data_IF_862765109959
#
_entry.id   IF_862765109959
#
_cell.length_a   1.000
_cell.length_b   1.000
_cell.length_c   1.000
_cell.angle_alpha   90.00
_cell.angle_beta   90.00
_cell.angle_gamma   90.00
#
_symmetry.space_group_name_H-M   'P 1'
#
loop_
_entity.id
_entity.type
_entity.pdbx_description
1 polymer ?
#
# COMPACT_ATOMS: atom_id res chain seq x y z
N UNK A 1 6.08 5.65 15.65
CA UNK A 1 5.41 4.52 15.21
C UNK A 1 4.08 4.66 14.60
N UNK A 2 4.00 5.03 13.46
CA UNK A 2 2.78 5.53 12.38
C UNK A 2 2.09 4.79 11.83
N UNK A 3 1.93 3.56 12.43
CA UNK A 3 0.82 2.46 12.31
C UNK A 3 -0.25 1.97 12.69
N UNK A 4 -0.80 3.54 12.68
CA UNK A 4 -2.71 3.29 13.19
C UNK A 4 -2.64 4.06 11.76
N UNK A 5 -2.53 5.00 11.12
CA UNK A 5 -2.98 5.82 10.12
C UNK A 5 -2.66 5.51 8.69
N UNK A 6 -1.30 4.43 8.81
CA UNK A 6 -0.46 3.87 7.83
C UNK A 6 -1.70 1.88 7.48
N UNK A 7 -2.33 1.96 7.92
CA UNK A 7 -3.84 1.01 7.52
C UNK A 7 -4.90 1.57 6.78
N UNK A 8 -4.33 3.19 6.90
CA UNK A 8 -5.42 3.24 5.96
C UNK A 8 -5.36 3.96 4.51
N UNK A 9 -3.96 4.24 4.63
CA UNK A 9 -2.83 4.90 3.45
C UNK A 9 -1.52 4.26 2.77
N UNK A 10 -1.17 4.37 2.01
CA UNK A 10 -0.34 3.59 1.56
C UNK A 10 0.58 4.77 1.85
N UNK A 11 1.90 4.32 2.03
CA UNK A 11 3.44 5.29 1.95
C UNK A 11 3.57 5.60 0.81
N UNK A 12 3.92 7.33 0.86
CA UNK A 12 4.49 7.92 -0.54
C UNK A 12 5.88 7.08 -0.76
N UNK A 13 6.24 6.63 -2.15
CA UNK A 13 7.11 6.63 -2.67
C UNK A 13 7.91 7.57 -3.55
N UNK A 14 9.21 7.54 -3.65
CA UNK A 14 10.36 8.56 -4.28
C UNK A 14 10.17 9.92 -3.89
N UNK A 15 11.18 11.19 -4.43
CA UNK A 15 11.85 12.15 -3.72
C UNK A 15 10.52 13.25 -3.54
N UNK A 16 10.01 13.90 -2.18
CA UNK A 16 8.88 14.75 -2.18
C UNK A 16 9.75 15.93 -1.45
N UNK A 17 9.32 16.62 -1.43
CA UNK A 17 8.88 17.62 -0.36
C UNK A 17 7.81 18.32 -0.55
N UNK A 18 7.07 18.68 0.60
CA UNK A 18 5.63 18.91 0.28
C UNK A 18 5.49 20.05 1.53
N UNK A 19 5.41 21.31 0.81
CA UNK A 19 4.50 22.30 1.91
C UNK A 19 2.88 22.59 1.78
N UNK A 20 2.41 22.55 2.69
CA UNK A 20 0.91 22.68 3.42
C UNK A 20 0.42 23.56 4.23
N UNK A 21 -0.91 23.95 3.95
CA UNK A 21 -1.24 24.92 5.36
C UNK A 21 -2.95 24.49 5.37
N UNK A 22 -3.50 24.59 6.36
CA UNK A 22 -4.79 24.99 6.95
C UNK A 22 -5.59 26.00 7.22
N UNK A 23 -4.47 26.99 7.20
CA UNK A 23 -4.96 28.71 7.18
C UNK A 23 -4.69 28.87 9.11
N UNK A 24 -4.30 27.88 9.79
CA UNK A 24 -3.53 27.87 10.97
C UNK A 24 -2.04 27.65 11.36
N UNK A 25 -1.88 26.40 10.48
CA UNK A 25 -0.63 25.58 10.82
C UNK A 25 0.02 26.10 9.58
N UNK A 26 0.84 25.95 8.78
CA UNK A 26 1.68 25.76 8.14
C UNK A 26 2.96 25.00 8.20
N UNK A 27 2.91 23.92 7.53
CA UNK A 27 4.17 22.96 7.56
C UNK A 27 4.99 22.60 6.19
N UNK A 28 5.83 21.88 6.17
CA UNK A 28 6.67 21.29 5.53
C UNK A 28 7.11 19.84 6.01
N UNK A 29 7.15 18.94 4.92
CA UNK A 29 7.64 17.54 5.50
C UNK A 29 8.41 17.19 3.78
N UNK A 30 9.35 15.93 4.13
CA UNK A 30 10.28 15.14 2.87
C UNK A 30 9.36 13.35 3.25
N UNK A 31 9.64 13.47 2.07
CA UNK A 31 9.38 11.58 1.96
C UNK A 31 10.37 11.40 2.74
N UNK A 32 9.84 10.06 3.31
CA UNK A 32 10.49 9.00 4.32
C UNK A 32 12.25 8.81 4.14
N UNK A 33 12.78 8.45 3.16
CA UNK A 33 13.57 8.74 2.71
C UNK A 33 15.03 9.74 2.50
N UNK A 34 14.05 11.36 2.53
CA UNK A 34 14.82 12.37 2.34
C UNK A 34 15.18 12.67 1.24
N UNK A 35 15.05 11.78 -0.07
CA UNK A 35 15.33 12.17 -0.85
C UNK A 35 15.49 13.67 -1.62
N UNK A 36 14.47 14.22 -1.78
CA UNK A 36 14.29 15.37 -1.58
C UNK A 36 15.10 16.69 -0.29
N UNK A 37 15.71 17.30 -0.29
CA UNK A 37 16.29 18.24 0.87
C UNK A 37 15.56 19.48 0.50
N UNK A 38 15.58 19.97 2.03
CA UNK A 38 14.84 21.06 2.44
C UNK A 38 15.38 21.67 3.64
N UNK A 39 15.73 22.88 3.82
CA UNK A 39 16.16 23.75 4.24
C UNK A 39 15.68 25.21 4.99
N UNK A 40 15.43 25.28 6.49
CA UNK A 40 14.64 26.39 6.90
C UNK A 40 15.47 27.59 7.46
N UNK A 41 15.67 28.52 7.75
CA UNK A 41 15.88 29.65 8.10
C UNK A 41 14.88 30.56 8.65
N UNK A 42 15.00 31.17 10.33
CA UNK A 42 14.07 31.78 10.89
C UNK A 42 15.10 33.29 11.20
N UNK A 43 14.19 34.19 11.36
CA UNK A 43 14.68 35.35 11.40
C UNK A 43 14.15 36.00 12.87
N UNK A 44 14.56 36.92 13.36
CA UNK A 44 14.42 37.79 14.28
C UNK A 44 12.71 38.27 14.22
N UNK A 45 12.74 38.49 13.07
CA UNK A 45 11.16 39.55 12.68
C UNK A 45 9.89 38.75 12.67
N UNK A 46 9.90 37.07 13.05
CA UNK A 46 9.61 35.80 12.67
C UNK A 46 9.09 35.66 11.44
N UNK A 47 10.13 35.88 10.55
CA UNK A 47 9.62 35.00 9.49
C UNK A 47 10.54 33.93 9.40
N UNK A 48 10.16 32.67 8.85
CA UNK A 48 10.68 31.31 8.31
C UNK A 48 10.60 31.38 6.67
N UNK A 49 11.53 31.21 6.05
CA UNK A 49 12.00 30.95 4.99
C UNK A 49 12.44 29.24 5.09
N UNK A 50 11.34 28.18 3.82
CA UNK A 50 11.27 26.81 4.19
C UNK A 50 12.29 27.03 2.28
N UNK A 51 12.97 25.71 2.12
CA UNK A 51 13.16 25.83 0.22
C UNK A 51 14.24 24.75 0.36
N UNK A 52 14.15 23.83 -0.77
CA UNK A 52 15.16 23.18 -1.06
C UNK A 52 16.54 23.50 -1.43
N UNK A 53 16.35 24.54 -1.74
CA UNK A 53 18.15 25.44 -1.42
C UNK A 53 18.41 26.32 -1.10
N UNK A 54 19.93 26.58 -0.40
CA UNK A 54 19.82 28.14 0.59
C UNK A 54 20.08 29.29 -0.68
N UNK A 55 19.88 30.36 -0.14
CA UNK A 55 20.20 31.93 -1.15
C UNK A 55 19.02 32.22 -1.93
N UNK A 56 17.77 31.29 -1.32
CA UNK A 56 16.52 31.59 -2.10
C UNK A 56 16.10 32.92 -1.50
N UNK A 57 16.26 33.89 -0.31
CA UNK A 57 16.70 34.83 -0.04
C UNK A 57 17.62 35.18 0.78
N UNK A 58 18.39 36.56 0.80
CA UNK A 58 19.11 36.87 1.18
C UNK A 58 19.47 37.58 2.52
N UNK A 59 19.74 36.90 3.73
CA UNK A 59 19.55 37.21 4.77
C UNK A 59 20.91 37.62 5.13
N UNK A 60 21.69 38.31 6.26
CA UNK A 60 22.37 38.84 6.85
C UNK A 60 22.50 37.95 7.92
N UNK A 61 23.87 37.91 8.13
CA UNK A 61 23.98 36.85 9.55
C UNK A 61 23.32 37.15 11.21
N UNK A 62 23.41 38.57 11.31
CA UNK A 62 22.38 39.30 12.36
C UNK A 62 20.96 39.04 12.08
N UNK A 63 20.59 38.81 11.10
CA UNK A 63 19.04 38.79 11.42
C UNK A 63 18.57 36.79 11.28
N UNK A 64 19.38 36.44 11.38
CA UNK A 64 19.16 34.71 11.62
C UNK A 64 19.16 34.29 12.69
N UNK A 65 18.12 34.06 13.60
CA UNK A 65 17.75 33.74 15.16
C UNK A 65 18.50 31.54 14.76
N UNK A 66 17.86 30.91 13.83
CA UNK A 66 17.83 29.74 13.68
C UNK A 66 18.06 29.24 12.19
N UNK A 67 18.74 28.42 11.89
CA UNK A 67 19.02 27.89 9.96
C UNK A 67 18.96 26.53 10.97
N UNK A 68 18.44 25.71 9.42
CA UNK A 68 18.45 24.00 9.76
C UNK A 68 17.94 23.22 8.44
N UNK A 69 18.08 22.42 8.30
CA UNK A 69 17.50 21.24 7.72
C UNK A 69 16.45 20.18 8.10
N UNK A 70 15.51 20.28 7.52
CA UNK A 70 14.13 18.96 7.43
C UNK A 70 15.12 17.58 7.23
N UNK A 71 14.81 16.83 8.08
CA UNK A 71 15.05 15.16 8.03
C UNK A 71 14.45 14.26 7.24
N UNK A 72 14.73 13.08 6.60
CA UNK A 72 13.77 12.11 5.95
C UNK A 72 13.03 11.70 6.77
N UNK A 73 11.68 11.91 6.87
CA UNK A 73 10.47 11.65 6.92
C UNK A 73 10.16 12.87 7.88
N UNK A 74 10.45 13.52 8.14
CA UNK A 74 10.57 14.62 9.53
C UNK A 74 9.70 16.06 8.66
N UNK A 75 8.82 16.42 10.06
CA UNK A 75 7.42 17.15 9.89
C UNK A 75 8.12 18.53 10.41
N UNK A 76 7.95 19.84 9.91
CA UNK A 76 8.36 21.30 10.63
C UNK A 76 6.94 21.46 10.53
N UNK A 77 7.06 22.55 11.37
CA UNK A 77 5.23 23.39 11.75
C UNK A 77 5.35 24.16 12.23
N UNK A 78 4.73 25.03 11.77
CA UNK A 78 4.40 26.59 12.10
C UNK A 78 3.33 27.13 12.68
N UNK A 79 2.36 26.92 13.81
CA UNK A 79 1.49 27.14 14.22
C UNK A 79 1.16 29.28 14.78
N UNK A 80 0.84 29.52 13.30
CA UNK A 80 0.35 31.05 12.87
C UNK A 80 -0.09 31.48 14.55
N UNK A 81 -1.12 30.47 14.89
CA UNK A 81 -2.23 31.61 15.93
C UNK A 81 -1.12 31.29 17.22
N UNK A 82 -0.55 30.47 17.87
CA UNK A 82 0.74 30.47 18.71
C UNK A 82 2.20 31.44 18.60
N UNK A 83 2.05 31.50 17.20
CA UNK A 83 3.50 32.33 16.75
C UNK A 83 4.73 30.68 17.35
N UNK A 84 4.13 29.80 17.38
CA UNK A 84 5.21 29.07 17.74
C UNK A 84 5.49 28.00 16.71
N UNK A 85 6.95 28.04 16.64
CA UNK A 85 7.61 26.80 15.59
C UNK A 85 7.83 25.18 16.66
N UNK A 86 7.62 24.28 15.90
CA UNK A 86 7.30 23.21 16.41
C UNK A 86 8.18 22.11 15.05
N UNK A 87 9.85 21.35 15.95
CA UNK A 87 10.09 20.20 15.40
C UNK A 87 9.58 19.26 15.06
N UNK A 88 9.63 18.00 14.84
CA UNK A 88 9.25 16.42 14.26
C UNK A 88 9.08 16.00 15.76
N UNK A 89 9.54 15.88 16.81
CA UNK A 89 9.79 15.46 18.01
C UNK A 89 8.31 15.85 18.61
N UNK A 90 8.54 17.26 18.81
CA UNK A 90 7.20 17.92 19.51
C UNK A 90 5.80 17.61 19.01
N UNK A 91 6.26 17.88 17.17
CA UNK A 91 4.76 17.43 16.85
C UNK A 91 4.59 15.73 17.16
N UNK A 92 5.56 15.19 16.64
CA UNK A 92 4.83 13.74 17.34
C UNK A 92 4.90 13.44 18.62
N UNK A 93 4.75 13.77 19.42
CA UNK A 93 4.21 13.41 20.96
C UNK A 93 3.04 14.42 21.37
N UNK A 94 3.07 15.45 20.44
CA UNK A 94 1.45 15.90 20.50
C UNK A 94 0.40 14.61 19.39
N UNK A 95 0.69 14.35 18.46
CA UNK A 95 -0.50 13.54 17.60
C UNK A 95 -0.18 12.09 18.36
N UNK A 96 0.91 11.51 19.13
CA UNK A 96 1.05 9.95 19.81
C UNK A 96 0.19 10.02 20.99
N UNK A 97 -0.39 11.26 21.74
CA UNK A 97 -1.14 11.81 22.47
C UNK A 97 -2.38 11.99 22.87
N UNK A 98 -3.11 12.22 21.32
CA UNK A 98 -4.06 12.56 20.62
C UNK A 98 -5.31 11.63 21.27
N UNK A 99 -4.81 10.03 21.26
CA UNK A 99 -5.82 9.14 20.70
C UNK A 99 -4.90 7.94 21.69
N UNK A 100 -5.60 6.94 22.07
CA UNK A 100 -4.90 5.70 22.62
C UNK A 100 -4.57 4.52 21.85
N UNK A 101 -4.02 5.06 20.39
CA UNK A 101 -3.98 4.14 19.08
C UNK A 101 -3.33 3.29 19.63
N UNK A 102 -2.18 2.52 20.21
CA UNK A 102 -1.24 1.95 20.59
C UNK A 102 -2.27 0.25 21.32
N UNK A 103 -3.03 1.59 21.95
CA UNK A 103 -4.51 0.18 22.86
C UNK A 103 -5.28 -0.67 21.91
N UNK A 104 -5.82 0.83 21.16
CA UNK A 104 -6.36 0.04 19.97
C UNK A 104 -6.17 -0.47 18.99
N UNK A 105 -4.81 -0.12 18.51
CA UNK A 105 -4.18 -1.09 17.55
C UNK A 105 -3.73 -3.17 18.60
N UNK A 106 -3.75 -2.51 19.55
CA UNK A 106 -3.64 -4.24 20.45
C UNK A 106 -4.69 -4.89 20.67
N UNK A 107 -6.01 -4.34 20.74
CA UNK A 107 -7.10 -4.66 20.92
C UNK A 107 -8.00 -5.31 19.87
N UNK A 108 -8.01 -4.41 19.09
CA UNK A 108 -8.79 -4.93 17.33
C UNK A 108 -7.59 -5.25 16.43
N UNK A 109 -6.50 -5.26 15.82
CA UNK A 109 -5.93 -5.60 14.62
C UNK A 109 -5.49 -7.37 14.97
N UNK A 110 -6.24 -7.87 14.20
CA UNK A 110 -6.67 -9.39 13.58
C UNK A 110 -4.90 -9.59 13.24
N UNK A 111 -4.21 -10.54 12.98
CA UNK A 111 -3.36 -11.29 12.44
C UNK A 111 -3.62 -12.86 12.17
N UNK A 112 -3.53 -12.78 11.00
CA UNK A 112 -3.46 -14.52 10.71
C UNK A 112 -2.80 -15.14 11.45
N UNK A 113 -2.99 -16.51 11.61
CA UNK A 113 -1.94 -17.50 11.82
C UNK A 113 -0.84 -17.96 10.58
N UNK A 114 0.48 -18.21 10.91
CA UNK A 114 1.23 -18.56 9.87
C UNK A 114 0.51 -19.81 9.71
N UNK A 115 0.89 -20.16 8.12
CA UNK A 115 0.96 -21.58 7.73
C UNK A 115 1.39 -23.00 8.74
N UNK A 116 2.53 -22.15 9.00
CA UNK A 116 3.39 -23.27 10.06
C UNK A 116 2.92 -23.48 10.84
N UNK A 117 1.62 -23.02 11.55
CA UNK A 117 0.90 -23.17 13.08
C UNK A 117 -0.34 -23.75 12.31
N UNK A 118 -0.96 -24.11 11.36
CA UNK A 118 -2.36 -24.52 10.80
C UNK A 118 -2.38 -25.59 11.24
N UNK A 119 -3.12 -26.45 11.05
CA UNK A 119 -3.70 -28.18 11.02
C UNK A 119 -3.65 -28.50 9.65
N UNK A 120 -2.69 -29.40 9.44
CA UNK A 120 -2.58 -30.78 8.21
C UNK A 120 -3.70 -30.67 6.49
N UNK A 121 -4.96 -30.85 7.89
CA UNK A 121 -6.29 -30.98 7.18
C UNK A 121 -6.24 -29.25 6.25
N UNK A 122 -6.33 -28.23 6.95
CA UNK A 122 -6.72 -26.98 6.34
C UNK A 122 -5.79 -26.38 5.35
N UNK A 123 -4.20 -27.38 5.04
CA UNK A 123 -3.66 -27.27 4.28
C UNK A 123 -3.70 -27.92 3.21
N UNK A 124 -3.42 -29.60 3.36
CA UNK A 124 -4.06 -30.44 2.28
C UNK A 124 -5.10 -29.94 1.38
N UNK A 125 -6.30 -29.38 2.04
CA UNK A 125 -7.37 -29.48 1.49
C UNK A 125 -7.01 -28.16 0.09
N UNK A 126 -6.34 -27.91 -0.28
CA UNK A 126 -5.72 -26.95 -1.36
C UNK A 126 -4.86 -27.56 -2.25
N UNK A 127 -4.50 -28.75 -2.04
CA UNK A 127 -3.47 -29.48 -3.14
C UNK A 127 -4.51 -30.48 -4.49
N UNK A 128 -4.63 -30.05 -5.67
CA UNK A 128 -5.03 -30.25 -6.67
C UNK A 128 -4.51 -31.33 -7.37
N UNK A 129 -5.11 -32.55 -7.46
CA UNK A 129 -4.80 -33.16 -8.30
C UNK A 129 -4.00 -33.00 -9.83
N UNK A 130 -2.93 -34.01 -10.00
CA UNK A 130 -2.00 -33.35 -11.01
C UNK A 130 -2.34 -32.99 -12.60
N UNK A 131 -3.76 -33.89 -13.26
CA UNK A 131 -4.79 -33.61 -13.87
C UNK A 131 -5.98 -32.41 -14.47
N UNK A 132 -6.10 -32.16 -13.16
CA UNK A 132 -6.53 -31.11 -12.84
C UNK A 132 -5.92 -30.01 -12.74
N UNK A 133 -4.78 -29.71 -12.09
CA UNK A 133 -3.58 -28.81 -12.04
C UNK A 133 -3.94 -28.30 -13.90
N UNK A 134 -3.31 -28.87 -14.25
CA UNK A 134 -2.92 -28.73 -16.14
C UNK A 134 -4.16 -28.34 -16.32
N UNK A 135 -5.34 -28.48 -16.11
CA UNK A 135 -6.61 -27.64 -17.11
C UNK A 135 -6.34 -26.56 -16.18
N UNK A 136 -6.54 -26.14 -14.94
CA UNK A 136 -6.39 -24.86 -14.12
C UNK A 136 -5.59 -23.98 -15.23
N UNK A 137 -3.96 -24.50 -15.38
CA UNK A 137 -2.94 -23.98 -15.59
C UNK A 137 -3.25 -23.39 -16.97
N UNK A 138 -3.95 -24.23 -17.76
CA UNK A 138 -4.41 -23.85 -19.25
C UNK A 138 -5.79 -22.85 -19.07
N UNK A 139 -6.86 -22.69 -18.34
CA UNK A 139 -7.69 -21.88 -18.13
C UNK A 139 -7.23 -20.69 -17.80
N UNK A 140 -6.11 -20.40 -16.75
CA UNK A 140 -5.57 -19.39 -16.19
C UNK A 140 -4.32 -18.67 -17.25
N UNK A 141 -4.14 -19.07 -18.17
CA UNK A 141 -2.95 -18.75 -19.05
C UNK A 141 -1.85 -18.91 -18.51
N UNK A 142 -1.46 -19.94 -18.12
CA UNK A 142 -0.31 -19.98 -17.01
C UNK A 142 1.24 -20.74 -18.58
N UNK A 143 1.97 -19.95 -19.28
CA UNK A 143 2.88 -20.93 -20.18
C UNK A 143 3.91 -21.38 -19.13
N UNK A 144 4.55 -22.11 -19.95
CA UNK A 144 5.67 -23.05 -19.55
C UNK A 144 7.00 -21.88 -19.31
N UNK A 145 6.77 -20.78 -19.89
CA UNK A 145 7.78 -20.04 -19.20
C UNK A 145 7.70 -19.43 -17.95
N UNK A 146 6.32 -19.58 -17.62
CA UNK A 146 6.31 -18.21 -16.51
C UNK A 146 6.71 -19.74 -15.28
N UNK A 147 6.01 -20.59 -15.58
CA UNK A 147 6.36 -22.38 -14.81
C UNK A 147 7.42 -22.01 -14.41
N UNK A 148 8.66 -22.10 -15.63
CA UNK A 148 10.42 -22.07 -15.21
C UNK A 148 10.85 -20.90 -15.14
N UNK A 149 10.92 -19.75 -15.41
CA UNK A 149 11.23 -18.43 -15.00
C UNK A 149 10.99 -17.76 -14.07
N UNK A 150 9.23 -18.18 -13.59
CA UNK A 150 8.91 -17.23 -12.55
C UNK A 150 8.78 -18.09 -11.23
N UNK A 151 7.56 -19.24 -11.44
CA UNK A 151 6.98 -19.46 -10.42
C UNK A 151 7.72 -20.62 -9.52
N UNK A 152 8.66 -21.63 -10.63
CA UNK A 152 9.87 -22.07 -9.93
C UNK A 152 10.96 -21.70 -9.13
N UNK A 153 11.34 -20.11 -10.04
CA UNK A 153 12.55 -19.28 -8.83
C UNK A 153 11.61 -19.14 -7.78
N UNK A 154 10.48 -18.78 -7.74
CA UNK A 154 9.87 -18.18 -6.38
C UNK A 154 9.64 -19.36 -5.07
N UNK A 155 9.07 -20.65 -6.05
CA UNK A 155 9.24 -21.87 -5.19
C UNK A 155 10.33 -22.53 -4.74
N UNK A 156 11.56 -22.46 -5.43
CA UNK A 156 12.59 -23.22 -4.97
C UNK A 156 13.72 -22.77 -4.48
N UNK A 157 13.69 -21.02 -4.64
CA UNK A 157 15.04 -19.82 -4.07
C UNK A 157 14.13 -18.92 -2.98
N UNK A 158 12.62 -18.98 -2.86
CA UNK A 158 12.11 -18.30 -2.06
C UNK A 158 12.28 -16.77 -2.07
N UNK A 159 12.60 -16.39 -3.65
CA UNK A 159 12.94 -15.01 -3.90
C UNK A 159 12.04 -15.07 -5.66
N UNK A 160 11.63 -13.37 -5.61
CA UNK A 160 11.31 -13.30 -6.70
C UNK A 160 11.61 -13.27 -8.32
N UNK A 161 11.41 -13.73 -9.11
CA UNK A 161 12.16 -13.45 -10.39
C UNK A 161 12.39 -12.14 -10.68
N UNK A 162 14.00 -12.19 -11.15
CA UNK A 162 14.67 -11.26 -12.06
C UNK A 162 14.40 -10.94 -13.37
N UNK A 163 13.47 -9.41 -13.71
CA UNK A 163 13.61 -9.38 -15.41
C UNK A 163 13.71 -8.00 -15.55
N UNK A 164 13.69 -8.09 -16.98
CA UNK A 164 13.15 -6.71 -17.88
C UNK A 164 11.79 -6.50 -17.57
N UNK A 165 11.50 -5.12 -16.98
CA UNK A 165 9.86 -4.36 -17.44
C UNK A 165 9.47 -4.34 -18.57
N UNK A 166 10.51 -3.64 -19.54
CA UNK A 166 10.15 -3.55 -20.97
C UNK A 166 9.89 -4.91 -21.73
N UNK A 167 8.96 -4.36 -23.01
CA UNK A 167 9.04 -6.13 -23.95
C UNK A 167 8.34 -5.48 -24.88
N UNK A 168 8.73 -5.54 -26.26
CA UNK A 168 8.45 -4.91 -27.28
C UNK A 168 8.35 -6.26 -28.39
N UNK A 169 8.29 -7.55 -28.01
CA UNK A 169 8.10 -8.51 -28.69
C UNK A 169 7.06 -8.23 -29.37
N UNK A 170 6.48 -8.25 -30.73
CA UNK A 170 5.11 -8.27 -31.36
C UNK A 170 4.49 -9.82 -30.72
N UNK A 171 3.05 -9.54 -30.25
CA UNK A 171 1.92 -11.01 -30.76
C UNK A 171 2.12 -11.45 -32.08
N UNK A 172 1.76 -12.90 -31.35
CA UNK A 172 1.41 -13.55 -32.32
C UNK A 172 0.10 -13.80 -33.17
N UNK A 173 -0.41 -12.25 -33.93
CA UNK A 173 -1.73 -12.23 -33.88
C UNK A 173 -2.85 -13.61 -34.98
N UNK A 174 -1.24 -14.69 -35.88
CA UNK A 174 -2.18 -15.75 -35.92
C UNK A 174 -2.25 -17.00 -35.09
N UNK A 175 -1.69 -16.75 -34.26
CA UNK A 175 -1.94 -17.63 -32.95
C UNK A 175 -3.42 -17.98 -32.96
N UNK A 176 -4.24 -19.20 -32.91
CA UNK A 176 -5.11 -19.63 -32.25
C UNK A 176 -5.10 -20.25 -30.19
N UNK A 177 -3.64 -19.85 -29.39
CA UNK A 177 -3.80 -19.42 -28.35
C UNK A 177 -4.18 -18.64 -27.78
N UNK A 178 -5.53 -18.21 -26.75
CA UNK A 178 -6.18 -17.40 -26.00
C UNK A 178 -5.11 -16.43 -25.42
N UNK A 179 -4.84 -15.42 -25.08
CA UNK A 179 -4.03 -15.07 -24.06
C UNK A 179 -4.75 -14.20 -23.16
N UNK A 180 -4.43 -14.02 -21.81
CA UNK A 180 -5.20 -13.30 -20.71
C UNK A 180 -4.98 -12.27 -20.67
N UNK A 181 -6.12 -11.30 -20.63
CA UNK A 181 -6.44 -9.81 -20.80
C UNK A 181 -5.20 -8.93 -20.68
N UNK A 182 -4.53 -9.15 -19.35
CA UNK A 182 -3.50 -8.15 -19.20
C UNK A 182 -2.00 -8.10 -19.45
N UNK A 183 -1.81 -9.17 -20.53
CA UNK A 183 -0.76 -9.73 -21.60
C UNK A 183 -0.73 -8.36 -22.28
N UNK A 184 -1.98 -8.07 -22.64
CA UNK A 184 -1.94 -6.84 -23.80
C UNK A 184 -1.94 -5.34 -22.70
N UNK A 185 -1.69 -5.25 -21.55
CA UNK A 185 -1.24 -4.06 -20.83
C UNK A 185 0.23 -4.22 -20.65
N UNK A 186 0.83 -4.06 -21.84
CA UNK A 186 2.50 -4.60 -21.15
C UNK A 186 3.21 -3.36 -21.46
N UNK A 187 3.99 -2.98 -21.22
CA UNK A 187 5.25 -1.67 -21.07
C UNK A 187 6.16 -1.71 -22.42
N UNK A 188 6.32 -0.97 -22.99
CA UNK A 188 7.42 -1.61 -23.96
C UNK A 188 8.89 -0.83 -23.88
N UNK A 189 8.94 0.16 -23.13
CA UNK A 189 10.35 0.04 -22.37
C UNK A 189 9.95 0.13 -21.33
N UNK A 190 11.26 -0.65 -20.56
CA UNK A 190 11.97 -0.61 -19.19
C UNK A 190 12.19 1.10 -18.66
N UNK A 191 11.35 1.69 -17.51
CA UNK A 191 11.30 2.65 -17.22
C UNK A 191 12.14 2.32 -16.05
N UNK A 192 13.17 3.57 -15.72
CA UNK A 192 14.10 3.94 -14.09
C UNK A 192 12.89 4.04 -13.25
N UNK A 193 12.70 3.55 -12.22
CA UNK A 193 12.12 4.35 -10.73
C UNK A 193 13.02 5.09 -10.50
N UNK A 194 12.74 6.49 -9.83
CA UNK A 194 13.00 7.39 -9.33
C UNK A 194 12.65 7.36 -7.76
N UNK A 195 13.69 7.07 -6.62
CA UNK A 195 14.88 6.75 -6.66
C UNK A 195 14.87 5.07 -7.26
N UNK A 196 15.89 4.85 -8.01
CA UNK A 196 16.14 3.07 -8.47
C UNK A 196 16.32 2.30 -6.77
N UNK A 197 15.56 1.51 -6.99
CA UNK A 197 15.49 0.70 -5.74
C UNK A 197 15.74 -0.97 -6.12
N UNK A 198 16.95 -1.18 -5.76
CA UNK A 198 17.66 -2.75 -5.64
C UNK A 198 16.47 -3.61 -5.34
N UNK A 199 16.86 -5.49 -4.98
CA UNK A 199 16.20 -6.03 -4.12
C UNK A 199 16.88 -5.79 -2.85
N UNK A 200 17.61 -5.78 -2.42
CA UNK A 200 18.26 -5.73 -1.41
C UNK A 200 17.78 -4.34 -0.45
N UNK A 201 18.19 -3.42 -1.03
CA UNK A 201 17.18 -1.78 -0.27
C UNK A 201 16.11 -1.89 -0.32
N UNK A 202 15.12 -2.64 -1.38
CA UNK A 202 13.61 -2.70 -1.18
C UNK A 202 12.96 -3.57 -0.05
N UNK A 203 13.73 -4.06 0.73
CA UNK A 203 13.26 -4.59 2.19
C UNK A 203 13.42 -3.17 3.35
N UNK A 204 14.20 -2.70 3.03
CA UNK A 204 14.30 -1.64 4.03
C UNK A 204 13.27 -0.17 3.86
N UNK A 205 13.19 -0.03 2.83
CA UNK A 205 12.53 1.51 2.32
C UNK A 205 11.41 0.53 1.88
N UNK A 206 10.70 -0.66 1.57
CA UNK A 206 9.21 -1.00 1.19
C UNK A 206 8.92 -1.93 1.95
N UNK A 207 7.34 -1.43 2.16
CA UNK A 207 6.84 -3.29 2.67
C UNK A 207 5.24 -3.95 1.62
N UNK A 208 5.73 -4.94 2.38
CA UNK A 208 4.35 -5.84 1.44
C UNK A 208 3.19 -5.80 2.65
N UNK A 209 3.32 -5.18 3.60
CA UNK A 209 2.22 -5.28 4.59
C UNK A 209 0.57 -4.63 4.11
N UNK A 210 -0.26 -5.71 3.94
CA UNK A 210 -1.37 -4.97 3.51
C UNK A 210 -2.20 -5.60 4.36
N UNK A 211 -3.63 -4.09 4.90
CA UNK A 211 -4.51 -4.23 5.76
C UNK A 211 -6.03 -4.55 5.03
N UNK A 212 -6.84 -5.47 5.73
CA UNK A 212 -8.46 -5.25 4.74
C UNK A 212 -9.13 -5.28 6.12
N UNK A 213 -10.31 -4.49 6.02
CA UNK A 213 -11.02 -4.02 6.05
C UNK A 213 -12.14 -2.67 6.44
N UNK A 214 -12.79 -2.41 6.92
CA UNK A 214 -13.37 -1.07 6.79
C UNK A 214 -12.96 -0.14 6.51
N UNK A 215 -12.70 0.90 5.22
CA UNK A 215 -12.66 1.88 5.14
C UNK A 215 -12.94 2.92 5.77
N UNK A 216 -12.31 3.91 6.39
CA UNK A 216 -13.08 5.07 6.94
C UNK A 216 -12.50 5.92 7.23
N UNK A 217 -12.71 7.48 7.48
CA UNK A 217 -12.24 8.42 7.27
C UNK A 217 -10.75 8.75 7.84
N UNK A 218 -9.71 8.79 7.24
CA UNK A 218 -8.55 9.52 7.75
C UNK A 218 -8.83 10.37 8.87
N UNK A 219 -9.23 11.65 8.72
CA UNK A 219 -9.73 12.76 9.22
C UNK A 219 -10.38 12.91 10.24
N UNK A 220 -11.62 11.47 10.73
CA UNK A 220 -11.88 11.47 11.81
C UNK A 220 -11.13 10.18 12.34
N UNK A 221 -10.15 10.10 13.05
CA UNK A 221 -9.72 9.45 14.26
C UNK A 221 -10.84 8.68 15.43
N UNK A 222 -10.92 7.25 14.75
CA UNK A 222 -11.84 6.65 16.09
C UNK A 222 -11.48 4.93 16.22
N UNK A 223 -11.80 4.86 17.25
CA UNK A 223 -11.18 3.31 17.56
C UNK A 223 -11.59 2.37 16.27
N UNK A 224 -12.92 2.37 15.76
CA UNK A 224 -13.78 1.41 14.78
C UNK A 224 -12.22 1.25 13.51
N UNK A 225 -11.31 2.53 13.09
CA UNK A 225 -10.14 2.55 12.37
C UNK A 225 -9.47 1.16 12.28
N UNK A 226 -9.13 0.66 13.95
CA UNK A 226 -8.07 -0.14 14.39
C UNK A 226 -8.82 -1.68 13.92
N UNK A 227 -10.48 -1.76 13.60
CA UNK A 227 -10.82 -3.11 13.25
C UNK A 227 -10.36 -3.31 11.54
N UNK A 228 -8.96 -3.82 11.83
CA UNK A 228 -8.40 -4.43 10.30
C UNK A 228 -7.43 -6.01 10.28
N UNK A 229 -7.91 -6.21 9.66
CA UNK A 229 -6.79 -7.62 9.75
C UNK A 229 -5.31 -7.27 8.78
N UNK A 230 -4.78 -7.48 9.15
CA UNK A 230 -2.71 -7.11 8.83
C UNK A 230 -2.77 -8.49 8.48
N UNK A 231 -2.29 -8.91 7.16
CA UNK A 231 -1.16 -9.67 6.43
C UNK A 231 -0.24 -8.89 6.27
N UNK A 232 1.22 -9.89 6.13
CA UNK A 232 2.55 -9.40 6.15
C UNK A 232 2.97 -9.30 4.26
N UNK A 233 2.00 -9.93 3.66
CA UNK A 233 2.12 -9.95 1.90
C UNK A 233 0.52 -9.53 1.48
N UNK A 234 0.18 -8.99 0.05
CA UNK A 234 -0.91 -8.97 -0.56
C UNK A 234 -1.13 -9.90 -1.00
N UNK A 235 -0.30 -11.64 -1.34
CA UNK A 235 -0.86 -12.52 -1.57
C UNK A 235 -1.00 -13.64 -0.54
N UNK A 236 -2.14 -14.06 -0.50
CA UNK A 236 -2.71 -14.76 0.27
C UNK A 236 -2.99 -16.17 -0.20
N UNK A 237 -2.56 -17.27 0.64
CA UNK A 237 -2.53 -18.59 0.53
C UNK A 237 -4.43 -19.27 0.93
N UNK A 238 -4.58 -20.01 0.23
CA UNK A 238 -6.12 -20.26 0.60
C UNK A 238 -6.33 -21.12 2.08
N UNK A 239 -5.55 -21.26 2.54
CA UNK A 239 -5.79 -21.29 4.24
C UNK A 239 -5.86 -19.97 4.69
N UNK A 240 -5.52 -18.83 4.05
CA UNK A 240 -5.36 -17.26 5.02
C UNK A 240 -6.88 -16.77 4.28
N UNK A 241 -7.29 -17.19 3.45
CA UNK A 241 -8.67 -17.05 2.82
C UNK A 241 -9.96 -17.88 3.70
N UNK A 242 -9.28 -18.70 4.27
CA UNK A 242 -10.27 -19.91 5.20
C UNK A 242 -10.27 -18.73 6.54
N UNK A 243 -9.30 -18.28 6.95
CA UNK A 243 -9.11 -17.88 8.37
C UNK A 243 -10.03 -16.84 8.10
N UNK A 244 -9.50 -15.59 6.69
CA UNK A 244 -10.64 -14.74 6.52
C UNK A 244 -12.17 -15.10 6.63
N UNK A 245 -12.46 -15.80 6.58
CA UNK A 245 -14.06 -16.17 6.21
C UNK A 245 -14.81 -17.02 7.44
N UNK A 246 -13.32 -16.95 8.53
CA UNK A 246 -14.09 -17.60 9.72
C UNK A 246 -13.98 -16.23 10.74
N UNK A 247 -13.67 -15.14 10.43
CA UNK A 247 -13.47 -13.93 11.15
C UNK A 247 -14.57 -13.83 11.72
N UNK A 248 -14.84 -13.08 12.98
CA UNK A 248 -15.92 -12.83 13.91
C UNK A 248 -16.60 -11.78 12.45
N UNK A 249 -18.00 -12.11 12.49
CA UNK A 249 -19.36 -10.99 11.61
C UNK A 249 -19.78 -9.96 12.22
N UNK A 250 -19.40 -9.60 13.82
CA UNK A 250 -19.39 -7.94 13.92
C UNK A 250 -18.59 -6.95 13.22
N UNK A 251 -17.55 -7.16 13.13
CA UNK A 251 -16.72 -6.32 12.64
C UNK A 251 -15.86 -6.48 11.11
N UNK A 252 -16.11 -7.72 10.45
CA UNK A 252 -15.56 -9.16 9.81
C UNK A 252 -16.45 -9.32 8.43
N UNK A 253 -17.96 -8.62 8.51
CA UNK A 253 -18.74 -9.26 7.36
C UNK A 253 -18.37 -9.37 6.37
N UNK A 254 -18.18 -10.51 5.34
CA UNK A 254 -17.54 -11.11 4.15
C UNK A 254 -19.25 -10.88 3.58
N UNK A 255 -18.85 -10.95 2.03
CA UNK A 255 -19.93 -11.34 1.45
C UNK A 255 -19.14 -11.67 -0.19
N UNK A 256 -19.82 -12.94 -0.46
CA UNK A 256 -19.13 -13.81 -1.76
C UNK A 256 -19.72 -13.31 -2.69
N UNK A 257 -19.48 -12.67 -4.48
CA UNK A 257 -20.38 -12.48 -5.13
C UNK A 257 -19.64 -13.39 -6.56
N UNK A 258 -20.33 -14.30 -6.91
CA UNK A 258 -20.44 -14.88 -8.18
C UNK A 258 -19.65 -14.44 -9.52
N UNK A 259 -18.48 -14.44 -9.76
CA UNK A 259 -17.80 -13.76 -11.15
C UNK A 259 -18.33 -14.24 -12.27
N UNK A 260 -19.04 -15.74 -12.15
CA UNK A 260 -19.14 -16.29 -13.43
C UNK A 260 -20.05 -16.12 -14.10
N UNK A 261 -20.22 -16.39 -15.61
CA UNK A 261 -21.20 -16.05 -16.07
C UNK A 261 -21.73 -17.12 -17.49
N UNK A 262 -22.90 -17.17 -18.18
CA UNK A 262 -23.14 -18.12 -19.30
C UNK A 262 -22.99 -17.25 -20.49
N UNK A 263 -21.83 -17.84 -21.35
CA UNK A 263 -21.75 -17.11 -22.08
C UNK A 263 -23.17 -16.78 -23.64
N UNK A 264 -23.91 -17.70 -23.09
CA UNK A 264 -25.03 -18.04 -24.03
C UNK A 264 -26.20 -16.65 -23.22
N UNK A 265 -26.25 -16.43 -22.26
CA UNK A 265 -27.17 -15.82 -21.66
C UNK A 265 -26.75 -14.12 -21.49
N UNK A 266 -25.68 -14.00 -21.03
CA UNK A 266 -25.56 -13.06 -20.70
C UNK A 266 -23.74 -12.31 -21.68
N UNK A 267 -24.15 -10.65 -21.40
CA UNK A 267 -22.48 -10.52 -22.26
C UNK A 267 -22.03 -10.34 -20.95
N UNK A 268 -20.34 -10.10 -21.22
CA UNK A 268 -19.31 -9.32 -20.46
C UNK A 268 -19.98 -8.19 -19.56
N UNK A 269 -20.31 -7.21 -20.87
CA UNK A 269 -20.48 -6.02 -20.13
C UNK A 269 -21.41 -6.34 -19.27
N UNK A 270 -22.64 -6.98 -19.58
CA UNK A 270 -23.95 -7.11 -18.35
C UNK A 270 -23.64 -7.72 -17.19
N UNK A 271 -22.88 -8.74 -17.41
CA UNK A 271 -22.12 -9.44 -16.37
C UNK A 271 -21.41 -8.54 -15.35
N UNK A 272 -20.80 -7.83 -15.70
CA UNK A 272 -19.95 -6.99 -15.36
C UNK A 272 -20.75 -5.74 -14.55
N UNK A 273 -21.64 -4.86 -14.94
CA UNK A 273 -22.86 -4.37 -14.82
C UNK A 273 -23.24 -4.85 -13.38
N UNK A 274 -24.01 -6.53 -13.66
CA UNK A 274 -24.70 -6.38 -12.26
C UNK A 274 -23.30 -7.17 -11.05
N UNK A 275 -22.18 -7.39 -11.55
CA UNK A 275 -21.02 -7.69 -10.41
C UNK A 275 -21.37 -6.31 -9.65
N UNK A 276 -21.10 -5.20 -10.13
CA UNK A 276 -20.82 -3.88 -9.77
C UNK A 276 -22.17 -3.85 -8.80
N UNK A 277 -23.50 -3.64 -9.45
CA UNK A 277 -24.73 -3.44 -8.44
C UNK A 277 -24.78 -4.61 -7.34
N UNK A 278 -24.90 -5.61 -7.20
CA UNK A 278 -24.12 -6.84 -6.58
C UNK A 278 -23.36 -6.22 -5.75
N UNK A 279 -22.22 -6.05 -5.51
CA UNK A 279 -20.91 -5.63 -4.83
C UNK A 279 -21.58 -4.02 -3.83
N UNK A 280 -22.28 -3.38 -4.51
CA UNK A 280 -22.79 -1.50 -4.32
C UNK A 280 -24.30 -2.66 -3.09
N UNK A 281 -25.08 -3.47 -3.43
CA UNK A 281 -26.31 -3.60 -2.25
C UNK A 281 -24.80 -4.44 -1.49
N UNK A 282 -24.55 -5.35 -1.43
CA UNK A 282 -23.88 -5.91 -0.40
C UNK A 282 -22.68 -5.45 0.45
N UNK A 283 -21.99 -4.02 -0.03
CA UNK A 283 -21.46 -2.94 0.69
C UNK A 283 -22.59 -2.25 1.55
N UNK A 284 -23.81 -1.87 1.08
CA UNK A 284 -24.51 -1.07 2.36
C UNK A 284 -25.53 -2.41 3.05
N UNK A 285 -25.34 -3.21 3.09
CA UNK A 285 -25.74 -4.44 3.78
C UNK A 285 -24.61 -4.49 4.86
N UNK A 286 -23.90 -3.67 4.76
CA UNK A 286 -22.26 -3.76 5.69
C UNK A 286 -21.39 -4.92 5.25
N UNK A 287 -20.92 -5.17 4.05
CA UNK A 287 -20.03 -6.25 4.00
C UNK A 287 -18.89 -5.35 3.74
N UNK A 288 -17.81 -5.75 4.43
CA UNK A 288 -16.24 -5.16 4.29
C UNK A 288 -15.40 -5.64 3.88
N UNK A 289 -15.58 -6.97 3.46
CA UNK A 289 -14.71 -7.80 3.24
C UNK A 289 -15.27 -8.55 2.08
#
# INVERSE_FOLDING_TARGET
ETGFNSMHMEPWDGPAGVVFSDGRYAACTLDRNGLRPARYVITYDRLITVASEVGVWDYTPDEVVEKGRVGAGELLVIDTAKGKFLHSCAIDEEIKNRHPYRTWMRQNVIRLKPYSELPDEEVLASTLAPERLKVHQKEFGFTLEELEYVLRVLGEEGQEAVGSMGDDAPFAIFSHQSRVIYDYFRQYFAQVTNPPIDPLREKHVMSLTTNMGREMSVFYETEGMSHRVRFDSPILLYSDMQQVLKLPHEHYTHALIDATYDINQDTLKDRLQKIAEEAVVKAREGAVI
#
